data_IF_502172440546
#
_entry.id   IF_502172440546
#
_cell.length_a   1.000
_cell.length_b   1.000
_cell.length_c   1.000
_cell.angle_alpha   90.00
_cell.angle_beta   90.00
_cell.angle_gamma   90.00
#
_symmetry.space_group_name_H-M   'P 1'
#
loop_
_entity.id
_entity.type
_entity.pdbx_description
1 polymer ?
#
# COMPACT_ATOMS: atom_id res chain seq x y z
N UNK A 1 25.30 4.26 20.81
CA UNK A 1 25.90 3.56 19.08
C UNK A 1 24.44 3.76 18.33
N UNK A 2 23.95 4.29 17.20
CA UNK A 2 22.80 4.44 16.53
C UNK A 2 22.31 2.93 15.86
N UNK A 3 21.19 2.64 16.43
CA UNK A 3 20.52 1.34 15.33
C UNK A 3 20.57 2.40 13.96
N UNK A 4 20.99 1.96 13.38
CA UNK A 4 20.68 2.50 11.81
C UNK A 4 19.74 0.90 11.46
N UNK A 5 18.56 1.67 10.93
CA UNK A 5 17.70 0.59 10.53
C UNK A 5 18.24 -0.08 9.61
N UNK A 6 18.17 -1.63 9.86
CA UNK A 6 18.93 -2.19 8.89
C UNK A 6 17.31 -2.90 7.95
N UNK A 7 16.93 -2.36 7.15
CA UNK A 7 15.94 -2.24 6.01
C UNK A 7 15.66 -3.60 5.61
N UNK A 8 16.95 -4.66 5.58
CA UNK A 8 16.76 -5.39 4.41
C UNK A 8 16.27 -6.56 4.80
N UNK A 9 16.72 -7.22 5.93
CA UNK A 9 17.01 -9.14 5.81
C UNK A 9 16.06 -9.37 7.31
N UNK A 10 15.42 -8.49 8.11
CA UNK A 10 14.49 -8.85 9.80
C UNK A 10 13.42 -8.68 9.99
N UNK A 11 12.89 -8.14 8.72
CA UNK A 11 11.55 -7.70 9.17
C UNK A 11 11.09 -8.13 7.80
N UNK A 12 9.86 -9.42 7.63
CA UNK A 12 9.10 -9.08 6.51
C UNK A 12 8.21 -10.47 6.20
N UNK A 13 7.31 -11.12 7.62
CA UNK A 13 7.14 -11.81 7.67
C UNK A 13 5.64 -11.70 8.15
N UNK A 14 5.00 -10.65 8.54
CA UNK A 14 3.61 -10.33 9.46
C UNK A 14 3.27 -9.24 8.43
N UNK A 15 2.22 -9.70 7.72
CA UNK A 15 1.32 -8.63 6.86
C UNK A 15 1.01 -7.26 7.72
N UNK A 16 0.78 -6.81 8.59
CA UNK A 16 0.49 -6.43 9.73
C UNK A 16 1.59 -4.91 9.74
N UNK A 17 2.45 -5.72 9.48
CA UNK A 17 3.94 -4.89 9.85
C UNK A 17 4.21 -4.01 9.25
N UNK A 18 3.90 -4.74 7.37
CA UNK A 18 4.18 -4.24 6.26
C UNK A 18 2.97 -2.95 6.05
N UNK A 19 1.52 -3.15 6.53
CA UNK A 19 0.61 -2.43 6.44
C UNK A 19 1.10 -1.14 7.07
N UNK A 20 1.22 -1.14 8.79
CA UNK A 20 1.87 0.00 9.60
C UNK A 20 2.94 0.60 8.79
N UNK A 21 3.77 0.23 8.56
CA UNK A 21 5.47 0.96 7.97
C UNK A 21 5.31 1.56 6.84
N UNK A 22 3.80 0.87 5.65
CA UNK A 22 3.93 1.88 4.28
C UNK A 22 2.84 3.41 5.01
N UNK A 23 2.19 2.82 5.93
CA UNK A 23 1.01 3.71 6.18
C UNK A 23 1.98 4.85 6.87
N UNK A 24 2.96 4.43 7.92
CA UNK A 24 3.85 5.35 8.63
C UNK A 24 4.49 6.05 7.27
N UNK A 25 5.18 5.50 6.16
CA UNK A 25 6.08 6.39 5.29
C UNK A 25 5.48 7.65 4.61
N UNK A 26 3.81 7.08 4.30
CA UNK A 26 2.70 7.85 3.36
C UNK A 26 2.38 9.20 4.60
N UNK A 27 2.19 8.87 5.65
CA UNK A 27 2.04 10.09 6.64
C UNK A 27 3.54 10.49 6.85
N UNK A 28 4.72 10.05 6.69
CA UNK A 28 6.06 11.12 6.87
C UNK A 28 5.73 11.62 5.65
N UNK A 29 5.23 11.75 4.64
CA UNK A 29 5.54 12.42 3.39
C UNK A 29 4.79 13.61 3.32
N UNK A 30 3.14 13.23 3.67
CA UNK A 30 2.24 14.49 4.32
C UNK A 30 2.90 15.83 5.65
N UNK A 31 4.23 15.09 6.22
CA UNK A 31 4.43 16.28 6.86
C UNK A 31 5.85 16.71 6.22
N UNK A 32 6.51 16.45 5.08
CA UNK A 32 7.86 16.65 4.32
C UNK A 32 6.78 17.70 3.49
N UNK A 33 5.66 17.38 2.58
CA UNK A 33 5.02 18.00 1.89
C UNK A 33 4.78 19.20 2.25
N UNK A 34 4.00 19.80 3.28
CA UNK A 34 3.36 20.93 3.92
C UNK A 34 4.98 21.80 4.11
N UNK A 35 5.86 21.18 4.03
CA UNK A 35 7.08 22.06 4.57
C UNK A 35 8.06 22.30 3.22
N UNK A 36 7.87 21.63 2.16
CA UNK A 36 8.88 22.22 1.01
C UNK A 36 8.85 21.29 -0.28
N UNK A 37 7.77 21.38 -1.20
CA UNK A 37 8.00 20.70 -2.51
C UNK A 37 7.58 21.90 -3.61
N UNK A 38 7.49 23.09 -3.27
CA UNK A 38 7.92 24.16 -4.42
C UNK A 38 9.30 23.99 -5.31
N UNK A 39 10.07 22.95 -4.98
CA UNK A 39 11.41 23.36 -6.12
C UNK A 39 11.40 22.08 -6.95
N UNK A 40 10.67 20.81 -6.67
CA UNK A 40 10.47 19.76 -7.70
C UNK A 40 10.72 20.40 -9.26
N UNK A 41 10.07 21.04 -9.69
CA UNK A 41 10.13 21.66 -10.98
C UNK A 41 10.87 22.31 -11.82
N UNK A 42 11.96 22.91 -11.19
CA UNK A 42 13.04 23.71 -11.05
C UNK A 42 14.63 22.82 -11.53
N UNK A 43 15.34 23.17 -12.32
CA UNK A 43 16.46 22.46 -12.69
C UNK A 43 17.57 22.87 -11.59
N UNK A 44 17.02 23.40 -10.66
CA UNK A 44 17.94 24.18 -9.12
C UNK A 44 18.53 22.88 -8.69
N UNK A 45 19.73 22.92 -7.63
CA UNK A 45 19.91 22.48 -6.59
C UNK A 45 18.32 21.49 -5.48
N UNK A 46 18.17 20.78 -5.68
CA UNK A 46 17.06 20.76 -5.12
C UNK A 46 17.59 20.63 -3.77
N UNK A 47 16.44 21.20 -2.99
CA UNK A 47 16.37 21.15 -1.34
C UNK A 47 16.12 20.14 -0.45
N UNK A 48 17.14 20.06 0.50
CA UNK A 48 16.99 19.11 1.30
C UNK A 48 15.83 17.82 1.81
N UNK A 49 14.40 18.52 1.64
CA UNK A 49 13.29 17.97 2.06
C UNK A 49 12.77 17.83 0.86
N UNK A 50 13.04 17.95 -0.48
CA UNK A 50 13.08 17.34 -2.01
C UNK A 50 13.47 16.07 -1.82
N UNK A 51 14.84 16.07 -1.44
CA UNK A 51 15.18 14.79 -1.52
C UNK A 51 14.94 14.09 -0.53
N UNK A 52 14.80 14.27 0.81
CA UNK A 52 14.17 13.51 1.91
C UNK A 52 12.72 12.58 1.18
N UNK A 53 12.07 13.82 0.52
CA UNK A 53 10.36 13.69 -0.39
C UNK A 53 11.26 12.15 -1.13
N UNK A 54 11.92 12.40 -2.15
CA UNK A 54 11.92 11.32 -3.01
C UNK A 54 12.58 9.92 -2.18
N UNK A 55 13.18 9.90 -1.50
CA UNK A 55 13.67 8.77 -0.85
C UNK A 55 12.73 8.30 -0.08
N UNK A 56 12.01 8.55 0.79
CA UNK A 56 10.76 8.45 1.14
C UNK A 56 9.85 7.42 0.39
N UNK A 57 9.29 7.69 -0.92
CA UNK A 57 9.03 7.80 -2.32
C UNK A 57 9.68 6.26 -2.32
N UNK A 58 10.73 6.39 -2.75
CA UNK A 58 12.08 5.18 -3.17
C UNK A 58 11.67 4.08 -2.51
N UNK A 59 11.60 3.89 -1.53
CA UNK A 59 11.63 3.12 -0.03
C UNK A 59 9.73 2.86 -0.05
N UNK A 60 8.89 3.36 -0.31
CA UNK A 60 7.84 2.71 -0.47
C UNK A 60 7.44 2.04 -1.81
N UNK A 61 8.28 2.39 -2.87
CA UNK A 61 7.75 1.83 -3.86
C UNK A 61 8.65 0.26 -3.99
N UNK A 62 10.34 0.27 -3.34
CA UNK A 62 10.55 -0.44 -3.23
C UNK A 62 10.30 -1.93 -2.36
N UNK A 63 9.17 -1.27 -1.38
CA UNK A 63 8.49 -2.20 -0.39
C UNK A 63 7.08 -3.29 -1.23
N UNK A 64 6.99 -2.06 -2.03
CA UNK A 64 5.74 -2.88 -2.68
C UNK A 64 6.52 -4.20 -3.69
N UNK A 65 7.50 -4.24 -4.18
CA UNK A 65 8.21 -4.93 -4.83
C UNK A 65 8.38 -6.33 -3.92
N UNK A 66 8.83 -6.06 -2.52
CA UNK A 66 8.75 -7.02 -1.52
C UNK A 66 7.50 -7.87 -1.48
N UNK A 67 6.58 -6.88 -1.38
CA UNK A 67 5.61 -7.34 -0.58
C UNK A 67 5.00 -7.94 -1.82
N UNK A 68 4.92 -8.36 -3.26
CA UNK A 68 4.62 -8.69 -4.31
C UNK A 68 5.31 -9.98 -4.48
N UNK A 69 6.64 -10.36 -3.99
CA UNK A 69 7.15 -11.49 -4.35
C UNK A 69 6.66 -12.30 -3.47
N UNK A 70 6.24 -11.91 -1.80
CA UNK A 70 5.63 -12.21 -0.68
C UNK A 70 4.07 -13.09 -1.20
N UNK A 71 3.42 -11.95 -1.78
CA UNK A 71 1.81 -11.89 -2.03
C UNK A 71 1.57 -13.80 -3.11
N UNK A 72 2.98 -13.03 -3.86
CA UNK A 72 2.99 -14.19 -5.30
C UNK A 72 3.02 -15.57 -4.80
N UNK A 73 3.55 -15.85 -3.53
CA UNK A 73 4.15 -17.26 -3.21
C UNK A 73 3.15 -17.75 -1.91
N UNK A 74 2.03 -17.03 -1.27
CA UNK A 74 1.24 -17.30 -0.62
C UNK A 74 -0.30 -17.87 -1.36
N UNK A 75 -0.15 -19.36 -1.09
CA UNK A 75 -1.32 -19.82 -1.52
C UNK A 75 -2.92 -19.43 -1.24
N UNK A 76 -3.03 -18.91 -0.15
CA UNK A 76 -3.88 -18.38 -0.15
C UNK A 76 -4.51 -17.35 -0.32
N UNK A 77 -3.50 -16.42 -0.44
CA UNK A 77 -3.53 -14.55 -0.86
C UNK A 77 -3.74 -15.04 -2.40
N UNK A 78 -3.48 -15.85 -3.57
CA UNK A 78 -2.97 -15.98 -4.88
C UNK A 78 -4.16 -15.38 -5.31
N UNK A 79 -5.39 -15.26 -5.46
CA UNK A 79 -6.85 -15.01 -5.72
C UNK A 79 -6.82 -13.34 -5.36
N UNK A 80 -6.25 -12.66 -4.86
CA UNK A 80 -6.10 -11.63 -4.45
C UNK A 80 -5.32 -10.72 -5.21
N UNK A 81 -4.66 -11.61 -5.58
CA UNK A 81 -2.62 -10.70 -5.97
C UNK A 81 -3.34 -9.65 -7.43
N UNK A 82 -4.07 -9.66 -8.14
CA UNK A 82 -4.60 -8.67 -9.03
C UNK A 82 -5.19 -7.55 -8.47
N UNK A 83 -5.64 -7.71 -7.21
CA UNK A 83 -6.17 -6.50 -6.49
C UNK A 83 -4.85 -5.77 -6.49
N UNK A 84 -3.66 -6.45 -5.82
CA UNK A 84 -2.60 -5.79 -5.54
C UNK A 84 -1.65 -5.19 -6.67
N UNK A 85 -1.58 -5.33 -7.68
CA UNK A 85 -1.77 -5.11 -8.96
C UNK A 85 -1.67 -3.59 -8.78
N UNK A 86 -3.17 -3.94 -9.21
CA UNK A 86 -3.93 -3.07 -9.35
C UNK A 86 -3.60 -1.26 -8.47
N UNK A 87 -3.80 -2.04 -7.14
CA UNK A 87 -3.61 -0.78 -6.24
C UNK A 87 -2.31 -0.03 -6.13
N UNK A 88 -1.15 -1.51 -6.54
CA UNK A 88 0.40 -0.90 -6.57
C UNK A 88 0.59 0.23 -7.65
N UNK A 89 -0.25 -0.14 -9.23
CA UNK A 89 -0.29 0.73 -9.87
C UNK A 89 -0.76 2.14 -10.00
N UNK A 90 -1.95 2.22 -8.95
CA UNK A 90 -3.10 3.50 -8.59
C UNK A 90 -1.74 4.36 -7.72
N UNK A 91 -0.97 3.75 -6.63
CA UNK A 91 0.07 4.29 -5.85
C UNK A 91 0.93 4.63 -6.69
N UNK A 92 1.20 3.81 -7.61
CA UNK A 92 2.61 4.46 -8.23
C UNK A 92 2.32 5.69 -9.32
N UNK A 93 1.38 5.95 -9.60
CA UNK A 93 0.60 7.34 -10.43
C UNK A 93 0.47 7.80 -8.98
N UNK A 94 -0.30 7.65 -8.31
CA UNK A 94 -0.27 9.16 -7.13
C UNK A 94 1.09 9.34 -6.09
N UNK A 95 1.85 8.51 -6.58
CA UNK A 95 3.40 9.60 -5.62
C UNK A 95 4.42 9.75 -6.91
N UNK A 96 3.96 9.19 -8.47
CA UNK A 96 4.87 9.99 -9.39
C UNK A 96 4.32 11.50 -9.89
N UNK A 97 2.82 11.51 -9.38
CA UNK A 97 2.21 12.81 -9.84
C UNK A 97 2.32 14.02 -8.96
N UNK A 98 2.47 15.45 -9.19
CA UNK A 98 3.10 16.41 -7.88
C UNK A 98 1.81 16.12 -6.92
N UNK A 99 2.06 15.14 -6.37
CA UNK A 99 1.25 14.82 -5.34
C UNK A 99 1.39 16.13 -4.39
N UNK A 100 2.19 16.55 -4.14
CA UNK A 100 2.87 18.18 -2.88
C UNK A 100 1.15 19.11 -3.19
N UNK A 101 0.75 18.84 -4.24
CA UNK A 101 -0.15 20.13 -4.44
C UNK A 101 -1.60 19.46 -4.28
N UNK A 102 -1.99 18.38 -3.98
CA UNK A 102 -2.89 17.87 -3.36
C UNK A 102 -2.90 16.89 -2.43
N UNK A 103 -3.43 17.00 -1.19
CA UNK A 103 -3.36 16.05 -0.03
C UNK A 103 -4.34 14.68 -0.20
N UNK A 104 -5.24 14.82 -1.16
CA UNK A 104 -6.13 13.78 -1.40
C UNK A 104 -5.20 12.76 -1.93
N UNK A 105 -4.47 12.43 -2.74
CA UNK A 105 -3.44 11.60 -3.32
C UNK A 105 -2.81 10.96 -2.35
N UNK A 106 -2.38 11.62 -1.32
CA UNK A 106 -1.70 10.74 -0.21
C UNK A 106 -2.71 9.97 0.67
N UNK A 107 -3.99 10.84 0.64
CA UNK A 107 -4.71 10.48 1.43
C UNK A 107 -5.66 8.70 0.70
N UNK A 108 -6.17 9.20 -0.62
CA UNK A 108 -6.34 7.89 -1.18
C UNK A 108 -5.31 6.60 -0.93
N UNK A 109 -4.07 7.34 -1.46
CA UNK A 109 -2.50 6.00 -1.13
C UNK A 109 -2.82 5.24 0.00
N UNK A 110 -3.28 5.95 1.09
CA UNK A 110 -3.29 5.60 2.28
C UNK A 110 -4.65 4.49 2.51
N UNK A 111 -5.50 4.69 1.80
CA UNK A 111 -6.66 4.35 1.74
C UNK A 111 -6.84 3.00 1.51
N UNK A 112 -6.25 3.26 -0.22
CA UNK A 112 -6.19 2.02 -0.89
C UNK A 112 -5.43 0.55 -0.90
N UNK A 113 -4.42 0.95 0.14
CA UNK A 113 -3.00 0.43 0.63
C UNK A 113 -3.69 -0.36 2.23
N UNK A 114 -4.50 0.62 2.85
CA UNK A 114 -4.92 -0.10 4.31
C UNK A 114 -6.22 -1.06 4.00
N UNK A 115 -6.95 -0.82 3.14
CA UNK A 115 -8.18 -1.43 2.96
C UNK A 115 -8.05 -2.60 2.53
N UNK A 116 -6.97 -3.00 1.27
CA UNK A 116 -6.62 -4.33 0.68
C UNK A 116 -5.71 -5.08 2.15
N UNK A 117 -5.04 -3.99 2.61
CA UNK A 117 -4.08 -5.68 3.64
C UNK A 117 -5.26 -5.43 4.73
N UNK A 118 -6.09 -5.15 5.16
CA UNK A 118 -7.35 -5.42 5.81
C UNK A 118 -8.72 -6.90 5.37
N UNK A 119 -8.20 -6.89 3.66
CA UNK A 119 -8.85 -7.55 3.95
C UNK A 119 -7.73 -8.90 3.73
N UNK A 120 -6.73 -8.71 3.67
CA UNK A 120 -5.98 -9.75 3.49
C UNK A 120 -5.84 -10.10 5.07
N UNK A 121 -5.48 -9.75 5.93
CA UNK A 121 -5.86 -9.65 7.50
C UNK A 121 -6.93 -10.93 7.98
N UNK A 122 -7.94 -9.85 7.03
CA UNK A 122 -9.13 -10.75 7.40
C UNK A 122 -9.44 -12.41 7.29
N UNK A 123 -8.38 -12.40 5.65
CA UNK A 123 -8.97 -13.59 4.74
C UNK A 123 -7.79 -14.73 6.24
N UNK A 124 -6.65 -14.07 6.23
CA UNK A 124 -5.77 -15.00 6.83
C UNK A 124 -6.55 -15.31 8.33
N UNK A 125 -7.22 -14.60 8.83
CA UNK A 125 -7.83 -14.76 10.19
C UNK A 125 -8.95 -15.96 10.24
N UNK A 126 -9.72 -15.60 8.91
CA UNK A 126 -11.08 -16.86 8.61
C UNK A 126 -10.26 -17.81 8.31
N UNK A 127 -9.35 -18.08 7.52
CA UNK A 127 -8.49 -19.46 7.30
C UNK A 127 -7.45 -19.97 8.16
N UNK A 128 -7.47 -19.39 9.45
CA UNK A 128 -6.45 -19.99 10.11
C UNK A 128 -6.03 -21.25 10.56
N UNK A 129 -5.31 -21.86 10.54
CA UNK A 129 -4.65 -23.11 10.30
C UNK A 129 -5.50 -24.14 8.96
N UNK A 130 -5.61 -23.25 7.74
CA UNK A 130 -5.29 -23.87 6.56
C UNK A 130 -4.45 -23.49 5.95
N UNK A 131 -3.29 -24.53 4.66
CA UNK A 131 -2.67 -24.29 4.36
C UNK A 131 -3.01 -24.23 2.68
N UNK A 132 -4.88 -24.10 2.12
CA UNK A 132 -5.11 -23.93 0.95
C UNK A 132 -6.19 -23.08 1.28
N UNK A 133 -7.47 -22.68 0.45
CA UNK A 133 -8.91 -22.35 0.34
C UNK A 133 -9.42 -23.70 0.73
N UNK A 134 -9.68 -24.35 -0.11
CA UNK A 134 -10.08 -25.71 0.04
C UNK A 134 -9.95 -26.50 1.35
N UNK A 135 -9.58 -26.16 1.72
CA UNK A 135 -9.71 -26.51 3.28
C UNK A 135 -10.59 -26.28 4.33
N UNK A 136 -10.90 -25.17 4.10
CA UNK A 136 -11.98 -24.35 4.56
C UNK A 136 -13.13 -24.72 4.86
N UNK A 137 -13.72 -24.85 5.90
CA UNK A 137 -15.43 -25.10 5.76
C UNK A 137 -16.31 -24.27 5.31
N UNK A 138 -16.94 -24.98 4.62
CA UNK A 138 -18.00 -24.21 3.39
C UNK A 138 -18.89 -22.81 4.02
N UNK A 139 -18.63 -22.68 5.46
CA UNK A 139 -19.25 -21.38 6.11
C UNK A 139 -18.15 -20.29 6.35
N UNK A 140 -16.95 -20.62 6.29
CA UNK A 140 -15.32 -19.66 6.38
C UNK A 140 -15.46 -18.98 4.74
N UNK A 141 -15.31 -19.70 3.67
CA UNK A 141 -15.75 -19.74 2.55
C UNK A 141 -16.81 -18.60 2.20
N UNK A 142 -18.53 -18.71 2.53
CA UNK A 142 -18.99 -17.93 2.55
C UNK A 142 -18.82 -16.72 2.93
N UNK A 143 -18.46 -16.22 4.22
CA UNK A 143 -18.53 -15.71 5.20
C UNK A 143 -17.38 -14.79 4.55
N UNK A 144 -15.73 -15.29 4.28
CA UNK A 144 -15.22 -14.37 3.23
C UNK A 144 -15.69 -13.68 1.94
N UNK A 145 -16.09 -14.76 1.26
CA UNK A 145 -17.23 -14.26 -0.10
C UNK A 145 -17.96 -12.71 0.43
N UNK A 146 -18.69 -12.59 1.49
CA UNK A 146 -19.49 -11.36 1.73
C UNK A 146 -18.50 -10.21 2.03
N UNK A 147 -17.20 -10.64 2.85
CA UNK A 147 -16.20 -9.29 2.87
C UNK A 147 -15.67 -9.04 1.78
N UNK A 148 -15.29 -10.11 0.77
CA UNK A 148 -14.80 -9.56 -0.83
C UNK A 148 -15.59 -8.85 -1.40
N UNK A 149 -16.96 -9.18 -1.55
CA UNK A 149 -17.94 -8.37 -2.02
C UNK A 149 -17.75 -6.57 -1.45
N UNK A 150 -17.85 -6.66 0.14
CA UNK A 150 -17.75 -5.30 0.38
C UNK A 150 -16.83 -4.66 -0.03
N UNK A 151 -15.56 -5.32 0.14
CA UNK A 151 -14.20 -4.64 -0.49
C UNK A 151 -14.38 -4.46 -2.24
N UNK A 152 -14.85 -5.22 -2.74
CA UNK A 152 -14.89 -4.50 -4.19
C UNK A 152 -15.75 -3.35 -4.59
N UNK A 153 -17.10 -3.31 -3.85
CA UNK A 153 -17.66 -1.91 -3.47
C UNK A 153 -16.96 -1.39 -3.12
N UNK A 154 -16.29 -0.88 -2.49
CA UNK A 154 -15.36 0.09 -1.97
C UNK A 154 -14.32 0.10 -2.63
N UNK A 155 -13.39 -0.98 -3.33
CA UNK A 155 -12.48 -0.43 -4.19
C UNK A 155 -13.04 0.33 -5.40
N UNK A 156 -14.25 -0.41 -6.02
CA UNK A 156 -14.58 0.29 -7.36
C UNK A 156 -15.10 2.13 -7.74
N UNK A 157 -15.14 2.54 -5.81
CA UNK A 157 -15.90 3.97 -5.55
C UNK A 157 -13.85 4.54 -5.37
N UNK A 158 -13.27 3.79 -4.74
CA UNK A 158 -11.74 4.44 -4.60
C UNK A 158 -11.02 4.62 -6.11
N UNK A 159 -11.61 3.54 -7.02
CA UNK A 159 -11.16 3.62 -8.37
C UNK A 159 -11.76 5.18 -9.36
N UNK A 160 -13.08 5.28 -8.72
CA UNK A 160 -13.70 6.65 -9.72
C UNK A 160 -12.99 7.97 -8.93
N UNK A 161 -12.44 7.76 -7.73
CA UNK A 161 -11.82 8.68 -7.11
C UNK A 161 -10.76 9.14 -7.76
N UNK A 162 -9.84 7.97 -8.17
CA UNK A 162 -8.73 8.31 -8.80
C UNK A 162 -9.08 8.69 -10.14
N UNK A 163 -9.87 8.70 -10.63
CA UNK A 163 -9.81 8.50 -11.75
C UNK A 163 -10.32 9.72 -12.48
N UNK A 164 -10.95 10.78 -11.24
CA UNK A 164 -11.81 11.86 -10.77
C UNK A 164 -10.24 13.46 -10.76
N UNK A 165 -9.37 12.37 -9.89
CA UNK A 165 -8.14 12.93 -9.69
C UNK A 165 -7.32 13.53 -10.76
N UNK A 166 -7.08 12.53 -11.76
CA UNK A 166 -6.57 12.61 -12.53
C UNK A 166 -6.88 13.70 -14.49
N UNK A 167 -8.46 13.90 -13.77
CA UNK A 167 -9.23 15.00 -15.14
C UNK A 167 -8.57 16.24 -14.99
#
# INVERSE_FOLDING_TARGET
>A
MDKILDFNDLFFGDISEYKKLIISLFESLKNVTSASYWSMDTECQKGLSTIVGMEIINLILDSFDKISENLSSNDLITYEFPFFVEIKEMIECLLLDPFYENDDYLNLAITLFSDYFTLLEVKLLLFDGCAIELEAEDKVLREYDLELDKYVLRFDHYRDEFIDLHK
#
